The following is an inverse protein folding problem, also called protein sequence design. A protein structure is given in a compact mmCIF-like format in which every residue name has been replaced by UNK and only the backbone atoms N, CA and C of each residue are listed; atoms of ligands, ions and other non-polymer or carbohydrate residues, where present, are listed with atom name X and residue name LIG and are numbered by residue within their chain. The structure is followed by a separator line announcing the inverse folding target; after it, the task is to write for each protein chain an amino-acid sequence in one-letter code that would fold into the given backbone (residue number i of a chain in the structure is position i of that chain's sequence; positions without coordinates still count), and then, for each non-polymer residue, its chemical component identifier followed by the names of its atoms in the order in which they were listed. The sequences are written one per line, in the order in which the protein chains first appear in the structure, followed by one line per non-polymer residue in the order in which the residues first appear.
data_IF_638579133873
#
_entry.id   IF_638579133873
#
_cell.length_a   1.000
_cell.length_b   1.000
_cell.length_c   1.000
_cell.angle_alpha   90.00
_cell.angle_beta   90.00
_cell.angle_gamma   90.00
#
_symmetry.space_group_name_H-M   'P 1'
#
loop_
_entity.id
_entity.type
_entity.pdbx_description
1 polymer ?
#
# COMPACT_ATOMS: atom_id res chain seq x y z
N UNK A 1 6.96 -5.99 -4.27
CA UNK A 1 8.31 -6.66 -3.86
C UNK A 1 9.23 -5.54 -3.45
N UNK A 2 8.67 -4.46 -3.76
CA UNK A 2 9.29 -3.24 -3.42
C UNK A 2 8.67 -2.64 -2.34
N UNK A 3 7.53 -2.86 -1.75
CA UNK A 3 6.57 -2.58 -0.39
C UNK A 3 7.11 -3.07 0.81
N UNK A 4 7.83 -4.81 0.69
CA UNK A 4 8.23 -5.62 1.75
C UNK A 4 9.09 -4.76 2.52
N UNK A 5 10.13 -3.91 1.61
CA UNK A 5 11.42 -3.30 2.48
C UNK A 5 10.45 -1.94 3.40
N UNK A 6 10.13 -1.34 3.01
CA UNK A 6 9.08 -0.42 3.71
C UNK A 6 8.00 -0.38 4.51
N UNK A 7 7.49 -1.48 4.56
CA UNK A 7 6.21 -2.12 5.71
C UNK A 7 6.48 -1.69 6.98
N UNK A 8 7.32 -2.06 7.19
CA UNK A 8 7.82 -1.81 8.72
C UNK A 8 7.66 -0.50 9.25
N UNK A 9 8.54 0.60 8.23
CA UNK A 9 8.67 1.87 8.60
C UNK A 9 6.98 2.45 8.05
N UNK A 10 6.42 2.05 7.53
CA UNK A 10 4.62 2.59 7.27
C UNK A 10 4.21 1.79 8.61
N UNK A 11 4.34 0.69 8.76
CA UNK A 11 3.32 0.19 9.84
C UNK A 11 3.91 0.99 11.24
N UNK A 12 5.10 1.55 11.58
CA UNK A 12 5.81 2.32 12.66
C UNK A 12 5.23 3.54 12.77
N UNK A 13 5.44 4.45 11.37
CA UNK A 13 4.56 6.13 11.42
C UNK A 13 3.23 5.74 11.35
N UNK A 14 2.41 4.71 10.59
CA UNK A 14 1.14 4.70 11.42
C UNK A 14 0.79 3.78 12.46
N UNK A 15 1.44 4.04 13.72
CA UNK A 15 1.66 2.96 15.00
C UNK A 15 0.80 1.98 14.75
N UNK A 16 0.28 1.11 13.46
CA UNK A 16 -0.04 -0.38 13.34
C UNK A 16 0.74 -1.49 13.33
N UNK A 17 0.35 -2.36 13.49
CA UNK A 17 0.96 -3.96 13.54
C UNK A 17 1.17 -3.95 11.53
N UNK A 18 2.30 -4.79 11.54
CA UNK A 18 2.89 -4.85 9.96
C UNK A 18 1.49 -5.77 9.15
N UNK A 19 1.24 -6.55 9.94
CA UNK A 19 -0.01 -6.99 9.31
C UNK A 19 -1.36 -5.96 8.52
N UNK A 20 -1.52 -5.18 9.93
CA UNK A 20 -2.51 -4.33 9.37
C UNK A 20 -2.12 -2.92 8.31
N UNK A 21 -0.99 -3.39 8.22
CA UNK A 21 -0.02 -1.40 7.27
C UNK A 21 -0.02 -2.36 5.91
N UNK A 22 -0.26 -3.82 5.90
CA UNK A 22 -0.19 -4.55 4.50
C UNK A 22 -1.50 -5.02 3.78
N UNK A 23 -2.81 -4.68 5.36
CA UNK A 23 -4.27 -4.87 4.42
C UNK A 23 -4.12 -3.43 4.06
N UNK A 24 -4.20 -2.42 4.67
CA UNK A 24 -3.78 -1.13 4.10
C UNK A 24 -3.53 -0.94 2.83
N UNK A 25 -2.43 -1.37 2.40
CA UNK A 25 -1.84 -1.35 1.21
C UNK A 25 -2.77 -2.00 0.16
N UNK A 26 -3.55 -2.64 0.74
CA UNK A 26 -4.39 -3.89 -0.04
C UNK A 26 -5.29 -2.83 -0.76
N UNK A 27 -6.14 -2.45 0.36
CA UNK A 27 -7.31 -1.36 0.63
C UNK A 27 -6.64 -0.64 -0.78
N UNK A 28 -5.92 0.44 -0.36
CA UNK A 28 -5.01 1.48 -1.30
C UNK A 28 -4.70 1.01 -2.90
N UNK A 29 -4.94 0.23 -2.91
CA UNK A 29 -4.34 -0.53 -4.43
C UNK A 29 -5.62 -0.85 -5.01
N UNK A 30 -6.64 -1.48 -4.37
CA UNK A 30 -7.78 -1.82 -4.65
C UNK A 30 -8.75 -0.60 -4.95
N UNK A 31 -8.85 0.70 -4.29
CA UNK A 31 -9.50 1.76 -4.48
C UNK A 31 -8.79 2.51 -5.13
N UNK A 32 -7.12 3.01 -5.52
CA UNK A 32 -6.48 3.07 -6.64
C UNK A 32 -6.38 2.56 -7.97
N UNK A 33 -6.70 1.25 -8.03
CA UNK A 33 -6.67 0.84 -9.05
C UNK A 33 -7.35 0.44 -10.24
N UNK A 34 -8.54 1.10 -9.86
CA UNK A 34 -9.37 1.13 -10.89
C UNK A 34 -9.38 2.54 -11.86
N UNK A 35 -9.01 3.76 -11.23
CA UNK A 35 -9.53 4.89 -11.24
C UNK A 35 -7.73 5.79 -11.50
N UNK A 36 -6.77 4.76 -12.03
CA UNK A 36 -5.39 5.64 -12.67
C UNK A 36 -5.80 5.32 -13.61
N UNK A 37 -5.82 6.00 -14.57
CA UNK A 37 -5.80 6.02 -16.61
C UNK A 37 -4.74 5.51 -16.77
N UNK A 38 -4.72 4.15 -17.16
CA UNK A 38 -3.81 4.06 -17.81
C UNK A 38 -3.20 4.64 -18.94
N UNK A 39 -2.03 5.45 -18.65
CA UNK A 39 -1.28 6.35 -19.41
C UNK A 39 -1.61 6.00 -21.15
N UNK A 40 -2.41 5.97 -22.05
CA UNK A 40 -2.39 4.71 -23.63
C UNK A 40 -0.88 5.39 -23.81
N UNK A 41 0.09 5.20 -24.35
CA UNK A 41 0.97 5.14 -25.44
C UNK A 41 0.91 5.49 -26.25
#
# INVERSE_FOLDING_TARGET
MVIAGVLPEIAADLRVSEPTAGRLVTVFTLVSGPGTPVMPS
#
